data_IF_807982214740
#
_entry.id   IF_807982214740
#
_cell.length_a   1.000
_cell.length_b   1.000
_cell.length_c   1.000
_cell.angle_alpha   90.00
_cell.angle_beta   90.00
_cell.angle_gamma   90.00
#
_symmetry.space_group_name_H-M   'P 1'
#
loop_
_entity.id
_entity.type
_entity.pdbx_description
1 polymer ?
#
# COMPACT_ATOMS: atom_id res chain seq x y z
N UNK A 1 64.09 21.95 -35.30
CA UNK A 1 64.01 21.60 -33.50
C UNK A 1 65.32 21.10 -33.42
N UNK A 2 65.79 21.75 -31.66
CA UNK A 2 66.90 21.12 -31.25
C UNK A 2 65.79 19.55 -30.60
N UNK A 3 66.41 18.45 -30.88
CA UNK A 3 66.44 17.18 -30.15
C UNK A 3 66.17 17.68 -28.55
N UNK A 4 65.61 17.67 -28.03
CA UNK A 4 65.72 17.72 -26.33
C UNK A 4 66.63 16.55 -26.07
N UNK A 5 67.07 16.67 -24.68
CA UNK A 5 67.77 15.80 -24.17
C UNK A 5 67.37 14.34 -23.42
N UNK A 6 67.71 13.53 -23.76
CA UNK A 6 67.43 12.30 -22.87
C UNK A 6 66.57 12.42 -21.27
N UNK A 7 67.56 13.26 -20.67
CA UNK A 7 67.68 13.55 -19.62
C UNK A 7 66.67 14.81 -19.26
N UNK A 8 66.06 15.70 -20.14
CA UNK A 8 64.71 16.40 -20.09
C UNK A 8 63.82 15.69 -20.36
N UNK A 9 63.76 14.69 -21.34
CA UNK A 9 62.75 14.34 -21.51
C UNK A 9 62.10 13.09 -20.28
N UNK A 10 63.09 12.42 -19.41
CA UNK A 10 62.79 11.70 -18.52
C UNK A 10 62.69 12.46 -17.16
N UNK A 11 63.07 13.29 -17.01
CA UNK A 11 62.51 14.64 -16.07
C UNK A 11 60.88 15.17 -16.04
N UNK A 12 61.02 14.98 -17.66
CA UNK A 12 59.27 15.79 -17.55
C UNK A 12 58.32 14.56 -17.43
N UNK A 13 58.53 13.50 -17.79
CA UNK A 13 57.79 12.00 -17.74
C UNK A 13 57.80 11.76 -16.03
N UNK A 14 59.40 11.74 -15.85
CA UNK A 14 58.87 12.03 -13.97
C UNK A 14 58.14 12.86 -13.58
N UNK A 15 58.28 13.92 -13.36
CA UNK A 15 57.15 15.22 -13.16
C UNK A 15 55.73 15.37 -13.69
N UNK A 16 55.22 14.32 -14.40
CA UNK A 16 54.07 14.08 -15.28
C UNK A 16 53.20 13.11 -14.29
N UNK A 17 54.52 11.57 -14.28
CA UNK A 17 53.91 11.00 -13.61
C UNK A 17 53.39 11.21 -11.95
N UNK A 18 53.96 11.90 -11.39
CA UNK A 18 54.11 12.34 -10.07
C UNK A 18 53.46 13.00 -10.00
N UNK A 19 52.71 14.14 -10.43
CA UNK A 19 51.66 14.98 -11.00
C UNK A 19 50.33 13.99 -10.70
N UNK A 20 50.14 13.09 -11.80
CA UNK A 20 49.14 12.08 -11.88
C UNK A 20 49.09 11.25 -10.76
N UNK A 21 50.08 10.83 -9.86
CA UNK A 21 50.31 10.08 -8.66
C UNK A 21 49.76 11.03 -7.37
N UNK A 22 49.73 12.28 -7.36
CA UNK A 22 49.52 13.50 -6.47
C UNK A 22 48.10 13.48 -6.25
N UNK A 23 47.81 13.79 -7.91
CA UNK A 23 45.90 13.90 -8.31
C UNK A 23 45.06 12.78 -7.98
N UNK A 24 46.16 11.32 -8.36
CA UNK A 24 44.82 10.30 -7.86
C UNK A 24 45.31 10.17 -6.30
N UNK A 25 46.11 10.33 -5.49
CA UNK A 25 45.88 10.26 -4.39
C UNK A 25 45.50 11.27 -3.74
N UNK A 26 45.19 12.95 -4.27
CA UNK A 26 43.97 13.19 -3.32
C UNK A 26 42.60 13.68 -3.80
N UNK A 27 42.35 11.99 -4.52
CA UNK A 27 40.83 11.51 -4.90
C UNK A 27 40.58 11.41 -3.78
N UNK A 28 38.90 11.61 -3.41
CA UNK A 28 38.66 10.89 -1.92
C UNK A 28 38.37 9.47 -2.36
N UNK A 29 39.13 8.85 -1.25
CA UNK A 29 39.18 7.33 -1.28
C UNK A 29 38.03 6.72 -0.54
N UNK A 30 37.26 5.29 -1.03
CA UNK A 30 36.38 4.40 -0.26
C UNK A 30 37.15 4.02 0.87
N UNK A 31 36.36 4.12 1.89
CA UNK A 31 36.67 3.50 3.35
C UNK A 31 37.53 2.22 3.26
N UNK A 32 38.31 1.89 4.33
CA UNK A 32 38.72 0.28 4.63
C UNK A 32 37.72 -0.53 4.73
N UNK A 33 36.83 -0.21 5.51
CA UNK A 33 35.74 -1.49 5.37
C UNK A 33 34.16 -0.68 5.28
N UNK A 34 33.72 -1.79 4.80
CA UNK A 34 31.54 -1.11 4.22
C UNK A 34 31.27 -0.72 6.02
N UNK A 35 31.49 -0.99 6.69
CA UNK A 35 31.28 -0.65 8.31
C UNK A 35 31.15 1.39 8.38
N UNK A 36 32.46 1.32 8.26
CA UNK A 36 33.26 2.89 8.25
C UNK A 36 31.82 3.85 7.57
N UNK A 37 31.00 3.91 7.26
CA UNK A 37 30.03 4.28 6.21
C UNK A 37 28.72 4.70 6.99
N UNK A 38 29.19 5.84 7.26
CA UNK A 38 28.16 6.43 8.07
C UNK A 38 27.10 7.20 7.44
N UNK A 39 25.79 7.27 7.80
CA UNK A 39 24.72 7.44 7.52
C UNK A 39 24.04 8.05 7.96
N UNK A 40 23.57 9.76 8.37
CA UNK A 40 22.37 10.31 9.05
C UNK A 40 21.58 10.24 8.29
N UNK A 41 19.99 9.79 8.35
CA UNK A 41 18.99 10.29 7.55
C UNK A 41 18.17 11.38 8.37
N UNK A 42 17.92 12.51 6.99
CA UNK A 42 17.19 13.54 7.31
C UNK A 42 15.80 13.46 7.66
N UNK A 43 15.35 14.55 8.59
CA UNK A 43 14.20 14.49 9.04
C UNK A 43 13.01 14.07 8.61
N UNK A 44 13.21 14.16 6.87
CA UNK A 44 12.08 13.65 6.03
C UNK A 44 12.37 12.76 5.50
N UNK A 45 13.01 11.62 5.50
CA UNK A 45 13.35 10.53 5.40
C UNK A 45 13.24 9.25 6.17
N UNK A 46 13.70 9.67 7.83
CA UNK A 46 13.68 9.53 9.06
C UNK A 46 13.01 8.28 9.91
N UNK A 47 11.96 8.31 8.79
CA UNK A 47 10.54 7.43 9.67
C UNK A 47 10.78 6.21 9.12
N UNK A 48 11.29 6.28 7.37
CA UNK A 48 10.93 5.05 6.62
C UNK A 48 12.78 4.13 7.13
N UNK A 49 13.82 4.60 7.64
CA UNK A 49 14.92 4.25 7.65
C UNK A 49 14.76 3.31 9.18
N UNK A 50 15.22 2.47 9.86
CA UNK A 50 14.91 1.66 11.07
C UNK A 50 17.07 2.18 11.38
N UNK A 51 17.37 1.90 12.88
CA UNK A 51 18.58 2.10 13.10
C UNK A 51 19.27 0.73 13.16
N UNK A 52 18.89 -0.17 12.26
CA UNK A 52 19.32 -1.59 11.97
C UNK A 52 18.90 -1.87 10.92
N UNK A 53 18.60 -1.26 9.88
CA UNK A 53 18.04 -1.00 8.96
C UNK A 53 19.04 -2.48 8.20
N UNK A 54 18.39 -3.52 7.62
CA UNK A 54 19.64 -4.45 6.56
C UNK A 54 19.69 -4.07 5.57
N UNK A 55 18.46 -3.21 4.63
CA UNK A 55 18.89 -2.53 3.50
C UNK A 55 20.33 -1.31 3.40
N UNK A 56 20.33 -1.13 4.95
CA UNK A 56 21.42 0.05 4.80
C UNK A 56 23.31 -0.76 5.06
N UNK A 57 23.13 -2.30 5.26
CA UNK A 57 24.08 -2.57 5.61
C UNK A 57 25.08 -3.07 4.25
N UNK A 58 23.38 -4.07 3.29
CA UNK A 58 23.74 -4.04 1.62
C UNK A 58 24.17 -2.83 0.87
N UNK A 59 23.28 -1.83 1.15
CA UNK A 59 24.11 -0.73 0.97
C UNK A 59 25.59 -0.19 1.05
N UNK A 60 25.51 -0.15 2.15
CA UNK A 60 27.31 -0.04 2.60
C UNK A 60 28.42 -1.22 1.53
N UNK A 61 27.93 -2.67 2.07
CA UNK A 61 28.45 -3.61 1.33
C UNK A 61 28.71 -2.93 0.04
N UNK A 62 27.79 -2.72 -1.34
CA UNK A 62 27.99 -2.80 -2.24
C UNK A 62 28.58 -1.31 -2.79
N UNK A 63 28.26 -0.38 -1.89
CA UNK A 63 29.34 0.91 -1.78
C UNK A 63 30.84 0.86 -1.40
N UNK A 64 31.34 -0.29 -0.93
CA UNK A 64 32.43 -0.83 -0.68
C UNK A 64 32.70 -1.39 -1.99
N UNK A 65 32.25 -2.32 -2.56
CA UNK A 65 32.37 -2.68 -3.57
C UNK A 65 32.46 -2.08 -4.68
N UNK A 66 31.87 -0.97 -5.08
CA UNK A 66 32.17 0.02 -6.47
C UNK A 66 32.74 1.12 -6.01
N UNK A 67 33.97 0.87 -4.94
CA UNK A 67 35.32 1.55 -4.67
C UNK A 67 34.37 3.38 -4.04
N UNK A 68 32.97 3.26 -3.78
CA UNK A 68 32.43 4.77 -3.35
C UNK A 68 33.27 5.81 -2.24
N UNK A 69 33.72 6.87 -2.84
CA UNK A 69 34.48 7.67 -1.73
C UNK A 69 33.48 7.54 -0.25
N UNK A 70 33.70 7.70 0.91
CA UNK A 70 32.98 7.72 2.29
C UNK A 70 32.29 8.93 2.62
N UNK A 71 32.45 10.24 2.02
CA UNK A 71 31.92 11.68 2.03
C UNK A 71 30.48 11.28 1.15
N UNK A 72 30.44 10.51 0.39
CA UNK A 72 29.26 10.47 -1.27
C UNK A 72 27.78 9.35 -0.74
N UNK A 73 28.38 8.23 0.36
CA UNK A 73 27.64 7.63 0.59
C UNK A 73 26.19 8.02 1.28
N UNK A 74 26.50 8.72 2.18
CA UNK A 74 25.33 9.30 3.08
C UNK A 74 24.28 10.50 2.03
N UNK A 75 24.85 10.95 1.21
CA UNK A 75 24.35 11.97 0.16
C UNK A 75 23.53 11.40 -0.87
N UNK A 76 24.27 10.19 -1.33
CA UNK A 76 23.54 9.17 -2.04
C UNK A 76 22.44 8.62 -1.79
N UNK A 77 23.14 7.80 -0.77
CA UNK A 77 21.27 6.96 -0.18
C UNK A 77 20.46 8.24 0.12
N UNK A 78 20.92 8.69 1.05
CA UNK A 78 19.75 10.26 1.40
C UNK A 78 18.88 10.74 -0.13
N UNK A 79 19.87 11.48 -0.79
CA UNK A 79 18.89 11.34 -1.90
C UNK A 79 17.81 10.83 -2.82
N UNK A 80 18.53 9.10 -2.77
CA UNK A 80 17.29 8.02 -3.09
C UNK A 80 16.36 8.47 -2.80
N UNK A 81 16.24 7.83 -1.03
CA UNK A 81 14.94 8.04 -0.15
C UNK A 81 14.36 9.16 -0.53
N UNK A 82 14.85 10.33 -0.64
CA UNK A 82 13.89 11.57 -0.93
C UNK A 82 13.44 12.17 -2.01
N UNK A 83 14.20 11.14 -3.10
CA UNK A 83 13.63 11.35 -4.25
C UNK A 83 12.32 10.46 -4.70
N UNK A 84 12.71 9.40 -3.93
CA UNK A 84 11.89 8.47 -3.72
C UNK A 84 10.24 8.67 -3.07
N UNK A 85 10.13 9.49 -1.95
CA UNK A 85 9.35 10.00 -0.93
C UNK A 85 8.68 10.55 -2.02
N UNK A 86 9.32 11.63 -2.49
CA UNK A 86 8.37 12.94 -3.66
C UNK A 86 8.24 12.26 -4.81
N UNK A 87 8.36 11.14 -4.94
CA UNK A 87 7.78 10.44 -6.00
C UNK A 87 6.65 9.47 -5.52
N UNK A 88 6.50 9.55 -4.39
CA UNK A 88 5.37 8.69 -3.60
C UNK A 88 5.51 7.34 -3.61
N UNK A 89 7.45 7.13 -3.78
CA UNK A 89 7.73 5.74 -4.23
C UNK A 89 7.84 4.77 -3.10
N UNK A 90 7.69 5.53 -2.20
CA UNK A 90 7.66 4.83 -0.48
C UNK A 90 6.52 4.97 0.27
N UNK A 91 5.74 3.72 0.50
CA UNK A 91 4.69 3.37 1.43
C UNK A 91 5.16 4.64 2.35
N UNK A 92 4.25 5.25 3.01
CA UNK A 92 4.34 5.79 4.25
C UNK A 92 4.34 5.29 5.34
N UNK A 93 5.16 5.16 6.30
CA UNK A 93 5.21 4.44 7.73
C UNK A 93 4.01 4.52 8.30
N UNK A 94 3.76 3.46 8.58
CA UNK A 94 1.51 3.49 9.89
C UNK A 94 2.53 4.30 10.84
N UNK A 95 1.34 5.96 11.23
CA UNK A 95 1.47 6.01 11.83
C UNK A 95 -0.04 6.43 12.75
N UNK A 96 -0.23 5.27 13.95
CA UNK A 96 -1.22 5.28 14.82
C UNK A 96 -2.41 6.63 15.29
N UNK A 97 -1.11 7.12 15.24
CA UNK A 97 -1.78 8.76 15.92
C UNK A 97 -2.38 9.15 14.67
N UNK A 98 -1.95 9.35 13.92
CA UNK A 98 -1.77 10.01 12.83
C UNK A 98 -3.61 9.67 11.86
N UNK A 99 -3.66 8.22 11.94
CA UNK A 99 -4.67 7.36 11.46
C UNK A 99 -5.82 7.56 12.12
N UNK A 100 -5.42 7.67 13.84
CA UNK A 100 -6.54 8.08 14.40
C UNK A 100 -7.07 9.54 14.55
N UNK A 101 -5.99 10.56 14.16
CA UNK A 101 -6.63 11.73 14.24
C UNK A 101 -7.58 11.79 12.56
N UNK A 102 -7.49 11.39 11.79
CA UNK A 102 -7.80 11.47 10.35
C UNK A 102 -9.65 10.75 10.69
N UNK A 103 -9.41 9.52 11.57
CA UNK A 103 -10.77 9.06 11.78
C UNK A 103 -11.98 9.95 12.69
N UNK A 104 -10.61 10.84 13.87
CA UNK A 104 -11.80 11.79 14.70
C UNK A 104 -12.01 12.88 13.67
N UNK A 105 -11.52 13.41 12.74
CA UNK A 105 -11.92 14.51 11.68
C UNK A 105 -12.91 14.24 11.08
N UNK A 106 -13.49 13.28 10.60
CA UNK A 106 -14.82 12.50 10.56
C UNK A 106 -15.91 12.24 11.48
N UNK A 107 -15.69 11.29 12.23
CA UNK A 107 -16.71 11.24 13.35
C UNK A 107 -16.72 12.27 14.66
N UNK A 108 -16.30 12.98 14.80
CA UNK A 108 -15.81 14.34 16.04
C UNK A 108 -15.14 15.65 15.55
N UNK A 109 -15.31 15.69 14.65
CA UNK A 109 -15.00 17.08 13.87
C UNK A 109 -15.29 17.95 14.93
N UNK A 110 -14.30 18.58 14.97
CA UNK A 110 -13.53 20.13 15.78
C UNK A 110 -13.92 20.17 17.50
N UNK A 111 -13.58 18.58 17.95
CA UNK A 111 -12.98 18.05 19.41
C UNK A 111 -11.43 17.63 19.30
N UNK A 112 -10.58 18.46 20.39
CA UNK A 112 -9.72 18.00 20.29
C UNK A 112 -9.17 16.41 20.87
N UNK A 113 -7.88 15.93 20.47
CA UNK A 113 -7.92 14.94 20.27
C UNK A 113 -8.02 14.35 21.76
N UNK A 114 -7.99 14.66 22.95
CA UNK A 114 -8.22 13.95 23.80
C UNK A 114 -9.99 13.92 24.35
N UNK A 115 -10.64 14.28 23.62
CA UNK A 115 -12.02 14.49 23.64
C UNK A 115 -12.27 13.31 22.43
N UNK A 116 -11.76 13.25 21.66
CA UNK A 116 -12.07 12.46 20.14
C UNK A 116 -11.90 11.20 20.54
N UNK A 117 -10.17 11.16 21.19
CA UNK A 117 -9.98 9.47 21.27
C UNK A 117 -10.37 8.16 22.08
N UNK A 118 -11.77 8.55 23.01
CA UNK A 118 -12.50 7.56 23.26
C UNK A 118 -13.35 7.03 21.92
N UNK A 119 -14.28 8.36 21.11
CA UNK A 119 -14.72 7.99 20.14
C UNK A 119 -14.10 7.47 19.03
N UNK A 120 -13.05 7.71 19.20
CA UNK A 120 -12.04 6.93 17.79
C UNK A 120 -12.26 5.60 18.05
N UNK A 121 -11.62 5.39 19.37
CA UNK A 121 -11.81 3.82 20.28
C UNK A 121 -12.33 3.05 19.95
N UNK A 122 -13.46 3.52 20.54
CA UNK A 122 -15.05 2.56 20.39
C UNK A 122 -15.40 2.32 18.99
N UNK A 123 -15.08 3.18 17.89
CA UNK A 123 -15.47 2.77 16.31
C UNK A 123 -14.30 1.83 16.04
N UNK A 124 -13.30 1.86 16.05
CA UNK A 124 -12.24 0.49 15.49
C UNK A 124 -12.39 -0.27 16.49
N UNK A 125 -12.77 -0.47 17.93
CA UNK A 125 -13.19 -1.20 18.44
C UNK A 125 -14.76 -2.65 17.83
N UNK A 126 -15.31 -1.51 17.22
CA UNK A 126 -16.88 -2.21 16.88
C UNK A 126 -16.01 -2.49 15.43
N UNK A 127 -15.56 -1.36 14.59
CA UNK A 127 -15.08 -2.19 13.23
C UNK A 127 -13.95 -3.44 13.05
N UNK A 128 -13.66 -3.93 14.69
CA UNK A 128 -12.61 -4.83 14.44
C UNK A 128 -13.53 -5.74 14.76
N UNK A 129 -14.56 -5.46 15.48
CA UNK A 129 -15.55 -6.30 15.99
C UNK A 129 -16.63 -7.30 14.63
N UNK A 130 -16.75 -6.35 14.44
CA UNK A 130 -17.65 -6.55 12.98
C UNK A 130 -16.71 -7.15 11.73
N UNK A 131 -15.57 -6.54 11.69
CA UNK A 131 -14.52 -7.33 10.54
C UNK A 131 -14.68 -9.06 11.10
N UNK A 132 -14.34 -9.20 12.38
CA UNK A 132 -14.25 -10.75 12.78
C UNK A 132 -15.59 -11.35 12.46
N UNK A 133 -16.77 -10.60 12.72
CA UNK A 133 -17.73 -11.62 12.35
C UNK A 133 -18.10 -11.90 11.25
N UNK A 134 -17.76 -10.72 10.22
CA UNK A 134 -17.56 -11.29 8.50
C UNK A 134 -16.76 -12.19 7.88
N UNK A 135 -15.71 -11.80 9.07
CA UNK A 135 -14.44 -13.01 8.61
C UNK A 135 -15.00 -14.72 8.76
N UNK A 136 -15.49 -14.65 10.07
CA UNK A 136 -16.09 -16.15 10.16
C UNK A 136 -17.69 -16.17 9.81
N UNK A 137 -18.65 -15.36 9.20
CA UNK A 137 -19.88 -15.95 8.66
C UNK A 137 -19.11 -15.80 7.05
N UNK A 138 -17.90 -15.61 6.77
CA UNK A 138 -17.99 -15.76 5.19
C UNK A 138 -16.55 -17.05 5.50
N UNK A 139 -16.30 -17.73 6.60
CA UNK A 139 -15.32 -18.89 6.37
C UNK A 139 -13.88 -18.23 5.93
N UNK A 140 -13.35 -17.09 5.99
CA UNK A 140 -11.85 -16.78 5.45
C UNK A 140 -10.70 -17.71 6.33
N UNK A 141 -9.78 -17.70 5.05
CA UNK A 141 -8.99 -18.30 5.99
C UNK A 141 -8.02 -17.54 6.42
N UNK A 142 -6.88 -17.90 7.50
CA UNK A 142 -6.23 -16.80 8.24
C UNK A 142 -5.52 -15.44 7.76
N UNK A 143 -5.09 -15.69 6.56
CA UNK A 143 -4.63 -14.45 5.77
C UNK A 143 -5.69 -13.56 5.74
N UNK A 144 -6.55 -13.88 4.85
CA UNK A 144 -7.72 -13.25 4.54
C UNK A 144 -8.54 -12.76 5.50
N UNK A 145 -8.63 -13.29 7.23
CA UNK A 145 -9.33 -13.02 8.12
C UNK A 145 -8.43 -11.33 8.67
N UNK A 146 -7.11 -11.84 8.60
CA UNK A 146 -5.66 -10.83 9.19
C UNK A 146 -6.04 -9.58 8.12
N UNK A 147 -5.85 -9.66 6.99
CA UNK A 147 -6.32 -8.62 5.67
C UNK A 147 -7.69 -7.96 5.98
N UNK A 148 -8.61 -8.24 6.41
CA UNK A 148 -9.61 -7.59 6.64
C UNK A 148 -9.75 -6.94 7.71
N UNK A 149 -8.66 -8.09 9.25
CA UNK A 149 -8.79 -6.96 10.41
C UNK A 149 -7.46 -5.72 10.18
N UNK A 150 -6.96 -5.93 9.27
CA UNK A 150 -5.69 -4.48 9.02
C UNK A 150 -6.28 -3.44 8.27
N UNK A 151 -7.42 -3.53 7.67
CA UNK A 151 -8.35 -2.43 7.75
C UNK A 151 -8.49 -1.50 8.44
N UNK A 152 -9.00 -2.35 9.89
CA UNK A 152 -9.00 -1.19 11.15
C UNK A 152 -8.30 -0.34 11.62
N UNK A 153 -6.77 -0.76 11.34
CA UNK A 153 -5.68 0.30 11.45
C UNK A 153 -5.65 1.49 11.12
N UNK A 154 -6.47 1.68 10.02
CA UNK A 154 -6.66 2.50 8.40
C UNK A 154 -7.58 3.56 8.91
N UNK A 155 -7.89 4.89 8.79
CA UNK A 155 -8.96 5.44 8.67
C UNK A 155 -9.72 5.27 7.34
N UNK A 156 -9.50 5.26 6.38
CA UNK A 156 -9.93 4.41 5.09
C UNK A 156 -10.68 3.25 5.43
N UNK A 157 -9.88 2.23 5.86
CA UNK A 157 -10.35 1.16 5.87
C UNK A 157 -11.47 1.14 6.87
N UNK A 158 -11.70 1.94 8.19
CA UNK A 158 -12.67 2.11 9.18
C UNK A 158 -13.81 2.81 8.78
N UNK A 159 -13.48 3.70 7.57
CA UNK A 159 -14.51 3.85 6.76
C UNK A 159 -15.37 2.92 5.91
N UNK A 160 -14.16 2.46 5.31
CA UNK A 160 -14.84 1.02 4.19
C UNK A 160 -15.77 0.45 5.01
N UNK A 161 -15.47 0.01 6.15
CA UNK A 161 -16.08 -1.16 6.83
C UNK A 161 -17.45 -0.86 7.93
N UNK A 162 -17.39 0.59 8.28
CA UNK A 162 -18.46 1.42 8.70
C UNK A 162 -19.73 1.43 7.43
N UNK A 163 -18.94 1.78 6.12
CA UNK A 163 -19.83 1.25 5.41
C UNK A 163 -20.53 0.50 4.82
N UNK A 164 -19.51 -0.78 5.07
CA UNK A 164 -20.00 -2.10 4.44
C UNK A 164 -21.27 -2.41 5.93
N UNK A 165 -20.85 -2.14 6.94
CA UNK A 165 -21.88 -2.98 8.34
C UNK A 165 -23.36 -1.58 7.83
N UNK A 166 -23.07 -0.54 7.49
CA UNK A 166 -24.36 0.54 7.49
C UNK A 166 -24.89 0.43 6.56
N UNK A 167 -24.58 -0.70 5.45
CA UNK A 167 -25.14 -1.26 3.58
C UNK A 167 -25.71 -2.52 4.45
N UNK A 168 -25.40 -3.37 5.29
CA UNK A 168 -25.97 -4.98 5.97
C UNK A 168 -26.99 -4.51 6.74
N UNK A 169 -28.18 -5.38 5.91
CA UNK A 169 -29.62 -5.34 6.61
C UNK A 169 -29.93 -4.04 5.85
N UNK A 170 -30.08 -2.90 5.56
CA UNK A 170 -30.74 -2.46 4.29
C UNK A 170 -30.98 -3.28 3.30
N UNK A 171 -32.83 -2.77 2.77
CA UNK A 171 -33.33 -3.45 1.52
C UNK A 171 -32.70 -2.03 0.59
N UNK A 172 -32.43 -1.71 -0.72
CA UNK A 172 -31.82 -2.84 -0.99
C UNK A 172 -30.19 -3.24 -1.13
N UNK A 173 -30.18 -4.05 -0.52
CA UNK A 173 -28.74 -4.85 -0.59
C UNK A 173 -28.14 -4.42 -1.53
N UNK A 174 -26.59 -4.22 -1.75
CA UNK A 174 -25.53 -4.24 -2.83
C UNK A 174 -26.33 -4.49 -4.31
N UNK A 175 -26.24 -3.40 -4.86
CA UNK A 175 -26.71 -3.62 -6.06
C UNK A 175 -25.47 -3.72 -7.35
N UNK A 176 -25.48 -5.25 -7.72
CA UNK A 176 -24.45 -5.48 -8.65
C UNK A 176 -24.84 -5.35 -9.67
N UNK A 177 -24.55 -4.24 -10.87
CA UNK A 177 -25.81 -4.04 -12.23
C UNK A 177 -25.18 -5.59 -13.61
N UNK A 178 -26.46 -6.09 -13.53
CA UNK A 178 -26.29 -6.85 -14.83
C UNK A 178 -26.75 -8.40 -13.78
N UNK A 179 -27.11 -8.42 -12.38
CA UNK A 179 -27.47 -9.56 -12.05
C UNK A 179 -28.83 -9.70 -11.26
N UNK A 180 -29.30 -9.87 -12.22
CA UNK A 180 -31.02 -10.22 -11.97
C UNK A 180 -30.97 -11.91 -11.15
N UNK A 181 -30.57 -12.16 -10.51
CA UNK A 181 -30.58 -12.93 -9.43
C UNK A 181 -29.14 -13.90 -9.34
N UNK A 182 -28.22 -13.72 -8.18
CA UNK A 182 -27.26 -14.10 -7.99
C UNK A 182 -27.37 -14.37 -6.46
N UNK A 183 -27.68 -15.54 -5.95
CA UNK A 183 -27.54 -15.57 -4.57
C UNK A 183 -28.60 -15.04 -3.57
N UNK A 184 -29.18 -15.14 -2.85
CA UNK A 184 -30.12 -15.00 -1.62
C UNK A 184 -31.46 -15.24 -1.48
N UNK A 185 -32.22 -14.33 -1.94
CA UNK A 185 -33.60 -14.54 -1.81
C UNK A 185 -34.56 -14.07 -2.88
N UNK A 186 -35.50 -14.68 -3.12
CA UNK A 186 -36.31 -13.60 -4.32
C UNK A 186 -37.53 -12.51 -3.58
N UNK A 187 -37.32 -11.76 -3.94
CA UNK A 187 -38.46 -10.53 -3.55
C UNK A 187 -39.48 -10.54 -4.44
N UNK A 188 -40.63 -10.33 -3.87
CA UNK A 188 -41.92 -9.69 -4.65
C UNK A 188 -41.53 -9.17 -5.95
N UNK A 189 -41.00 -7.75 -4.91
CA UNK A 189 -40.62 -7.03 -6.38
C UNK A 189 -39.19 -7.46 -7.51
N UNK A 190 -38.55 -8.62 -7.00
CA UNK A 190 -38.01 -9.28 -8.29
C UNK A 190 -38.61 -9.98 -9.62
N UNK A 191 -39.59 -11.10 -8.96
CA UNK A 191 -40.69 -11.96 -9.42
C UNK A 191 -41.64 -11.17 -10.15
N UNK A 192 -42.00 -9.88 -10.06
CA UNK A 192 -42.78 -9.33 -10.56
C UNK A 192 -42.21 -8.62 -12.22
N UNK A 193 -40.66 -8.05 -11.70
CA UNK A 193 -40.16 -7.77 -13.06
C UNK A 193 -39.38 -8.97 -13.77
N UNK A 194 -39.14 -10.13 -13.05
CA UNK A 194 -38.61 -11.50 -13.72
C UNK A 194 -39.98 -12.17 -14.78
N UNK A 195 -41.26 -11.74 -14.37
CA UNK A 195 -42.71 -12.24 -15.27
C UNK A 195 -42.60 -11.27 -16.13
N UNK A 196 -42.46 -9.77 -16.43
CA UNK A 196 -42.32 -9.00 -17.37
C UNK A 196 -41.00 -9.45 -18.23
N UNK A 197 -40.26 -10.21 -18.01
CA UNK A 197 -39.39 -10.09 -18.92
C UNK A 197 -39.63 -11.10 -20.53
N UNK A 198 -39.15 -10.61 -21.26
CA UNK A 198 -39.33 -11.51 -22.56
C UNK A 198 -38.72 -13.29 -22.49
N UNK A 199 -38.16 -13.25 -21.40
CA UNK A 199 -37.29 -14.72 -20.99
C UNK A 199 -38.28 -15.73 -20.24
N UNK A 200 -39.05 -15.30 -20.00
CA UNK A 200 -40.15 -15.65 -18.81
C UNK A 200 -41.52 -16.39 -19.73
N UNK A 201 -41.75 -15.52 -20.85
CA UNK A 201 -43.09 -16.01 -21.53
C UNK A 201 -42.87 -16.69 -22.65
N UNK A 202 -43.52 -18.07 -22.91
CA UNK A 202 -43.29 -19.05 -23.03
C UNK A 202 -43.57 -18.82 -24.58
N UNK A 203 -44.70 -17.72 -25.47
CA UNK A 203 -45.12 -17.25 -26.54
C UNK A 203 -43.45 -16.01 -27.20
N UNK A 204 -42.68 -15.81 -26.63
CA UNK A 204 -42.03 -14.76 -26.66
C UNK A 204 -40.82 -15.50 -27.73
N UNK A 205 -40.25 -14.84 -28.90
CA UNK A 205 -38.94 -15.62 -29.44
C UNK A 205 -37.65 -15.14 -28.33
N UNK A 206 -37.69 -15.10 -27.28
CA UNK A 206 -36.50 -15.42 -26.32
C UNK A 206 -36.83 -15.78 -25.36
N UNK A 207 -37.98 -16.87 -25.50
CA UNK A 207 -38.40 -18.00 -24.06
C UNK A 207 -36.99 -18.60 -23.94
N UNK A 208 -37.05 -18.40 -22.56
CA UNK A 208 -35.62 -19.52 -21.83
C UNK A 208 -36.23 -20.14 -20.88
N UNK A 209 -36.70 -21.69 -20.66
CA UNK A 209 -37.30 -22.46 -20.41
C UNK A 209 -36.19 -22.70 -19.32
N UNK A 210 -34.92 -22.49 -18.82
CA UNK A 210 -34.04 -22.58 -17.35
C UNK A 210 -34.43 -21.18 -16.48
N UNK A 211 -34.35 -20.11 -17.25
CA UNK A 211 -35.30 -19.11 -16.96
C UNK A 211 -36.23 -19.21 -16.14
N UNK A 212 -37.55 -19.32 -16.94
CA UNK A 212 -38.95 -19.62 -16.10
C UNK A 212 -38.77 -20.51 -15.00
N UNK A 213 -37.80 -21.55 -15.32
CA UNK A 213 -37.82 -22.94 -14.22
C UNK A 213 -37.27 -22.53 -13.24
N UNK A 214 -36.47 -21.50 -12.86
CA UNK A 214 -35.37 -20.49 -11.99
C UNK A 214 -36.77 -19.49 -11.36
N UNK A 215 -37.82 -18.61 -12.01
CA UNK A 215 -38.79 -17.80 -11.46
C UNK A 215 -39.82 -18.48 -10.75
N UNK A 216 -39.89 -19.21 -11.59
CA UNK A 216 -41.03 -20.80 -10.97
C UNK A 216 -40.83 -20.99 -9.58
N UNK A 217 -39.38 -21.16 -9.15
CA UNK A 217 -39.13 -21.54 -8.24
C UNK A 217 -38.96 -20.64 -6.91
N UNK A 218 -38.33 -19.29 -7.32
CA UNK A 218 -38.59 -18.09 -6.77
C UNK A 218 -40.61 -17.43 -6.24
N UNK A 219 -41.20 -18.16 -7.10
CA UNK A 219 -42.50 -17.72 -7.00
C UNK A 219 -42.99 -19.04 -5.56
N UNK A 220 -42.31 -19.81 -5.77
CA UNK A 220 -42.68 -20.70 -4.77
C UNK A 220 -41.94 -20.39 -3.67
N UNK A 221 -40.94 -20.03 -3.38
CA UNK A 221 -40.42 -19.85 -1.99
C UNK A 221 -40.59 -18.39 -1.68
N UNK A 222 -41.80 -17.51 -1.98
CA UNK A 222 -42.23 -16.01 -1.84
C UNK A 222 -43.88 -16.91 -1.46
N UNK A 223 -44.60 -17.13 -1.78
CA UNK A 223 -45.85 -17.38 -1.89
C UNK A 223 -46.09 -18.99 -1.75
N UNK A 224 -45.55 -19.88 -1.70
CA UNK A 224 -45.31 -20.76 -1.13
C UNK A 224 -45.61 -21.47 0.58
N UNK A 225 -46.90 -21.72 1.13
CA UNK A 225 -47.28 -22.41 2.08
C UNK A 225 -46.80 -23.88 1.53
#
# INVERSE_FOLDING_TARGET
>A
MKAEKPEERFDRLANGYKGLRDQIAARPQPPKTAAEYAFEPSEKIKSYIKPDDPVLAIARDAAHEIGLPKDHFGKFVGKIFEVAQDKGLLAQPYDPLAEGRKIAERIAPGKSWEEAKPVVTGVVKEMESFAGVVADQLKLGEGAKGLLLSLTDEASGVELLQALSGAMGKDPAFKVAGNAAAAGQWTKESLDKAVADPRYNPLSPGYDKAFREQVDAGFRQVHGT
#
